data_IF_753023874768
#
_entry.id   IF_753023874768
#
_cell.length_a   1.000
_cell.length_b   1.000
_cell.length_c   1.000
_cell.angle_alpha   90.00
_cell.angle_beta   90.00
_cell.angle_gamma   90.00
#
_symmetry.space_group_name_H-M   'P 1'
#
loop_
_entity.id
_entity.type
_entity.pdbx_description
1 polymer ?
#
# COMPACT_ATOMS: atom_id res chain seq x y z
N UNK A 1 16.26 -7.00 18.38
CA UNK A 1 14.95 -7.99 19.11
C UNK A 1 13.84 -8.52 18.07
N UNK A 2 13.18 -7.80 17.73
CA UNK A 2 11.40 -7.92 17.39
C UNK A 2 12.14 -8.96 15.94
N UNK A 3 12.75 -9.07 14.77
CA UNK A 3 12.97 -9.20 13.76
C UNK A 3 13.73 -10.57 14.15
N UNK A 4 14.48 -10.52 14.81
CA UNK A 4 14.87 -11.74 15.33
C UNK A 4 14.28 -13.12 15.91
N UNK A 5 13.11 -12.15 16.75
CA UNK A 5 12.01 -13.12 17.71
C UNK A 5 11.06 -13.87 16.56
N UNK A 6 10.87 -13.25 15.35
CA UNK A 6 9.62 -13.41 14.42
C UNK A 6 10.91 -14.46 13.31
N UNK A 7 11.85 -14.71 13.52
CA UNK A 7 13.01 -15.32 12.60
C UNK A 7 12.33 -16.50 12.92
N UNK A 8 13.09 -16.86 14.83
CA UNK A 8 13.05 -17.76 15.84
C UNK A 8 11.45 -18.51 15.51
N UNK A 9 10.27 -17.80 15.14
CA UNK A 9 9.22 -18.58 15.25
C UNK A 9 8.88 -18.53 14.00
N UNK A 10 9.24 -18.37 12.81
CA UNK A 10 9.20 -18.39 11.77
C UNK A 10 9.89 -19.09 11.17
N UNK A 11 10.42 -20.25 11.58
CA UNK A 11 11.66 -21.15 10.71
C UNK A 11 11.26 -20.92 9.08
N UNK A 12 10.31 -21.32 8.88
CA UNK A 12 10.05 -21.88 7.17
C UNK A 12 10.00 -20.16 6.71
N UNK A 13 9.76 -19.06 7.00
CA UNK A 13 9.29 -17.87 6.38
C UNK A 13 10.94 -16.86 6.28
N UNK A 14 11.12 -16.79 5.06
CA UNK A 14 12.01 -15.70 4.92
C UNK A 14 11.54 -14.49 5.47
N UNK A 15 12.29 -13.42 6.18
CA UNK A 15 12.27 -11.79 6.90
C UNK A 15 13.18 -11.48 6.41
N UNK A 16 12.75 -10.54 5.17
CA UNK A 16 13.32 -9.56 4.54
C UNK A 16 13.06 -8.16 4.72
N UNK A 17 14.11 -7.36 4.79
CA UNK A 17 13.12 -5.51 4.84
C UNK A 17 12.69 -5.51 2.77
N UNK A 18 11.62 -4.05 3.03
CA UNK A 18 11.48 -3.70 1.84
C UNK A 18 12.36 -3.40 1.04
N UNK A 19 13.47 -2.68 1.84
CA UNK A 19 14.73 -1.64 1.49
C UNK A 19 15.30 -3.12 0.85
N UNK A 20 15.26 -4.32 0.58
CA UNK A 20 16.11 -5.28 -0.50
C UNK A 20 15.14 -5.42 -1.84
N UNK A 21 13.93 -5.17 -1.83
CA UNK A 21 13.14 -4.63 -2.88
C UNK A 21 13.43 -3.51 -3.67
N UNK A 22 14.22 -2.43 -3.26
CA UNK A 22 14.35 -1.23 -3.42
C UNK A 22 13.14 0.20 -2.67
N UNK A 23 12.95 -0.45 -2.21
CA UNK A 23 11.88 0.46 -0.94
C UNK A 23 12.21 1.00 0.35
N UNK A 24 12.31 1.96 0.83
CA UNK A 24 12.53 2.10 1.87
C UNK A 24 11.40 1.56 3.10
N UNK A 25 11.34 1.09 4.20
CA UNK A 25 10.36 0.83 4.96
C UNK A 25 9.59 2.43 5.29
N UNK A 26 10.33 3.24 5.57
CA UNK A 26 9.79 4.66 6.10
C UNK A 26 8.78 5.23 5.28
N UNK A 27 8.84 4.59 3.76
CA UNK A 27 7.81 5.25 2.67
C UNK A 27 6.89 4.22 2.16
N UNK A 28 6.71 2.98 2.76
CA UNK A 28 6.00 2.25 2.27
C UNK A 28 4.48 2.69 2.28
N UNK A 29 4.13 3.44 3.41
CA UNK A 29 2.65 4.00 3.45
C UNK A 29 2.42 5.00 2.75
N UNK A 30 3.47 5.93 2.33
CA UNK A 30 3.58 7.04 1.57
C UNK A 30 3.59 6.72 -0.05
N UNK A 31 3.88 5.46 -0.16
CA UNK A 31 3.71 4.87 -1.49
C UNK A 31 2.49 4.49 -1.82
N UNK A 32 1.78 3.81 -1.00
CA UNK A 32 0.59 2.98 -1.02
C UNK A 32 -0.41 4.13 -1.16
N UNK A 33 -0.23 5.43 -0.42
CA UNK A 33 -1.25 6.42 -1.29
C UNK A 33 -1.27 7.10 -2.18
N UNK A 34 0.35 7.63 -3.01
CA UNK A 34 0.44 7.69 -3.88
C UNK A 34 0.29 6.33 -5.20
N UNK A 35 0.12 4.91 -4.99
CA UNK A 35 -0.63 4.24 -5.66
C UNK A 35 -2.26 4.30 -5.96
N UNK A 36 -2.63 4.53 -4.59
CA UNK A 36 -4.26 4.58 -4.55
C UNK A 36 -4.64 6.00 -5.41
N UNK A 37 -4.03 6.84 -5.26
CA UNK A 37 -4.49 8.22 -6.12
C UNK A 37 -3.91 7.88 -7.75
N UNK A 38 -3.18 7.11 -8.12
CA UNK A 38 -3.11 6.14 -9.38
C UNK A 38 -3.94 5.65 -9.92
N UNK A 39 -4.54 4.60 -9.13
CA UNK A 39 -5.90 3.75 -9.43
C UNK A 39 -7.26 4.91 -9.48
N UNK A 40 -7.08 5.67 -8.45
CA UNK A 40 -8.52 6.79 -8.88
C UNK A 40 -8.31 6.85 -10.02
N UNK A 41 -7.20 7.45 -10.25
CA UNK A 41 -7.16 8.34 -11.95
C UNK A 41 -7.14 7.34 -12.72
N UNK A 42 -7.04 6.41 -12.92
CA UNK A 42 -7.00 5.23 -13.95
C UNK A 42 -8.49 4.66 -13.72
N UNK A 43 -9.04 5.01 -12.94
CA UNK A 43 -10.46 4.19 -13.03
C UNK A 43 -10.42 2.63 -12.30
N UNK A 44 -9.28 2.24 -11.73
CA UNK A 44 -9.43 1.40 -11.40
C UNK A 44 -9.66 0.98 -9.60
N UNK A 45 -9.57 -0.49 -9.33
CA UNK A 45 -10.37 -0.18 -7.65
C UNK A 45 -8.91 -0.27 -6.78
N UNK A 46 -9.14 0.57 -5.94
CA UNK A 46 -8.24 0.42 -4.78
C UNK A 46 -8.46 -0.44 -3.50
N UNK A 47 -9.26 -1.05 -3.54
CA UNK A 47 -9.52 -2.24 -2.21
C UNK A 47 -9.71 -3.84 -3.02
N UNK A 48 -8.82 -4.54 -2.04
CA UNK A 48 -9.45 -6.04 -1.86
C UNK A 48 -10.53 -6.32 -1.11
N UNK A 49 -11.61 -6.81 -1.59
CA UNK A 49 -12.96 -7.11 -0.51
C UNK A 49 -12.50 -8.18 -0.11
N UNK A 50 -11.44 -8.73 -0.25
CA UNK A 50 -11.35 -10.18 0.94
C UNK A 50 -10.56 -9.50 1.99
N UNK A 51 -10.18 -8.57 2.16
CA UNK A 51 -9.10 -8.07 3.14
C UNK A 51 -10.36 -6.49 3.64
N UNK A 52 -10.96 -5.97 3.05
CA UNK A 52 -11.67 -4.43 3.70
C UNK A 52 -13.22 -5.24 3.76
N UNK A 53 -13.39 -6.42 3.85
CA UNK A 53 -15.43 -7.04 3.79
C UNK A 53 -15.82 -6.35 3.08
N UNK A 54 -15.82 -5.01 2.15
CA UNK A 54 -16.78 -4.41 1.50
C UNK A 54 -17.59 -5.37 0.34
N UNK A 55 -18.76 -5.46 -0.27
CA UNK A 55 -18.98 -6.19 -1.20
C UNK A 55 -18.69 -6.14 -2.57
N UNK A 56 -18.07 -5.22 -2.98
CA UNK A 56 -17.34 -5.03 -3.95
C UNK A 56 -15.77 -4.45 -4.18
N UNK A 57 -15.31 -4.76 -5.59
CA UNK A 57 -14.05 -4.22 -5.78
C UNK A 57 -14.59 -2.56 -6.30
N UNK A 58 -13.76 -1.55 -5.71
CA UNK A 58 -14.27 -0.58 -5.93
C UNK A 58 -13.00 0.46 -5.83
N UNK A 59 -13.20 1.97 -6.68
CA UNK A 59 -12.71 3.21 -6.75
C UNK A 59 -12.80 3.56 -5.28
N UNK A 60 -10.88 3.99 -4.67
CA UNK A 60 -11.09 4.43 -3.61
C UNK A 60 -10.58 5.91 -3.95
N UNK A 61 -11.46 6.95 -3.15
CA UNK A 61 -10.82 8.48 -2.99
C UNK A 61 -11.33 9.44 -3.91
N UNK A 62 -11.00 10.36 -3.81
CA UNK A 62 -11.36 11.58 -5.00
C UNK A 62 -10.97 12.19 -5.48
N UNK A 63 -11.18 12.69 -6.68
CA UNK A 63 -10.08 13.79 -7.30
C UNK A 63 -10.57 15.21 -6.99
N UNK A 64 -9.43 16.01 -7.08
CA UNK A 64 -9.72 17.42 -6.02
C UNK A 64 -8.98 18.43 -6.80
N UNK A 65 -9.32 18.81 -8.15
CA UNK A 65 -8.40 19.65 -9.14
C UNK A 65 -7.95 20.97 -8.57
N UNK A 66 -6.82 20.99 -8.74
CA UNK A 66 -6.31 22.57 -8.31
C UNK A 66 -6.26 23.79 -8.96
N UNK A 67 -6.74 24.66 -8.11
CA UNK A 67 -7.50 25.65 -8.40
C UNK A 67 -6.50 26.37 -8.98
N UNK A 68 -6.98 26.54 -10.62
CA UNK A 68 -6.07 27.32 -11.61
C UNK A 68 -6.03 28.52 -11.18
N UNK A 69 -4.61 29.56 -10.80
CA UNK A 69 -4.13 30.70 -10.84
C UNK A 69 -4.21 30.94 -12.30
N UNK A 70 -4.75 32.27 -12.42
CA UNK A 70 -4.61 32.57 -13.93
C UNK A 70 -3.89 33.81 -13.67
#
# INVERSE_FOLDING_TARGET
HLLRRLQELLPGCQINSTQDLGLDPDYVEAVAFAWLARQTMNRQAGNLPSVTRASSATILGGIYPAQGTN
#
